data_IF_433697212091
#
_entry.id   IF_433697212091
#
_cell.length_a   1.000
_cell.length_b   1.000
_cell.length_c   1.000
_cell.angle_alpha   90.00
_cell.angle_beta   90.00
_cell.angle_gamma   90.00
#
_symmetry.space_group_name_H-M   'P 1'
#
loop_
_entity.id
_entity.type
_entity.pdbx_description
1 polymer ?
#
# COMPACT_ATOMS: atom_id res chain seq x y z
N UNK A 1 -29.90 -5.83 2.21
CA UNK A 1 -29.19 -7.95 2.52
C UNK A 1 -28.68 -7.96 0.73
N UNK A 2 -29.27 -8.05 -0.07
CA UNK A 2 -28.73 -8.77 -1.68
C UNK A 2 -27.43 -7.40 -1.88
N UNK A 3 -28.04 -6.47 -2.32
CA UNK A 3 -27.01 -5.37 -2.88
C UNK A 3 -26.12 -4.83 -1.67
N UNK A 4 -26.17 -5.24 -0.48
CA UNK A 4 -24.95 -5.11 0.22
C UNK A 4 -23.80 -6.00 0.30
N UNK A 5 -24.16 -6.85 0.24
CA UNK A 5 -23.34 -7.55 0.12
C UNK A 5 -22.57 -8.12 -1.25
N UNK A 6 -23.10 -7.51 -2.31
CA UNK A 6 -22.64 -7.48 -3.87
C UNK A 6 -21.80 -6.54 -3.24
N UNK A 7 -21.98 -4.97 -3.48
CA UNK A 7 -21.22 -3.85 -2.96
C UNK A 7 -19.98 -4.08 -1.90
N UNK A 8 -19.89 -5.26 -0.59
CA UNK A 8 -19.21 -5.64 -0.04
C UNK A 8 -17.93 -6.24 -0.75
N UNK A 9 -18.40 -7.55 -1.92
CA UNK A 9 -17.48 -8.63 -2.83
C UNK A 9 -17.29 -7.81 -3.69
N UNK A 10 -17.69 -6.22 -3.91
CA UNK A 10 -16.63 -5.85 -5.48
C UNK A 10 -15.46 -4.59 -4.64
N UNK A 11 -16.18 -4.05 -2.98
CA UNK A 11 -15.17 -3.33 -2.24
C UNK A 11 -13.67 -4.41 -1.93
N UNK A 12 -14.50 -5.89 -1.91
CA UNK A 12 -12.74 -6.44 -1.55
C UNK A 12 -12.30 -6.90 -2.56
N UNK A 13 -12.74 -6.75 -4.09
CA UNK A 13 -12.31 -7.56 -4.99
C UNK A 13 -11.74 -6.14 -5.31
N UNK A 14 -11.71 -4.78 -5.13
CA UNK A 14 -10.71 -3.66 -5.16
C UNK A 14 -9.55 -3.83 -3.91
N UNK A 15 -9.88 -4.91 -2.95
CA UNK A 15 -8.82 -4.44 -2.06
C UNK A 15 -9.15 -3.51 -1.17
N UNK A 16 -10.37 -3.01 -1.27
CA UNK A 16 -10.73 -1.96 0.09
C UNK A 16 -11.12 -2.70 0.85
N UNK A 17 -10.48 -2.40 2.37
CA UNK A 17 -11.07 -2.87 3.55
C UNK A 17 -12.16 -1.93 4.29
N UNK A 18 -12.67 -2.80 4.93
CA UNK A 18 -13.92 -2.55 5.89
C UNK A 18 -14.13 -1.25 6.28
N UNK A 19 -15.27 -0.36 5.73
CA UNK A 19 -15.42 0.99 6.11
C UNK A 19 -15.79 0.81 8.17
N UNK A 20 -15.00 1.77 9.04
CA UNK A 20 -15.16 1.90 10.89
C UNK A 20 -16.10 3.19 10.59
N UNK A 21 -17.07 2.98 11.50
CA UNK A 21 -17.93 4.29 11.59
C UNK A 21 -17.10 5.16 12.43
N UNK A 22 -17.27 6.50 12.48
CA UNK A 22 -16.04 7.55 13.25
C UNK A 22 -15.25 8.02 12.81
N UNK A 23 -14.74 7.03 11.88
CA UNK A 23 -12.97 6.74 11.03
C UNK A 23 -12.86 7.76 9.81
N UNK A 24 -11.93 8.30 9.35
CA UNK A 24 -11.41 8.32 8.24
C UNK A 24 -10.71 7.44 7.99
N UNK A 25 -10.85 6.44 6.56
CA UNK A 25 -10.01 5.19 6.32
C UNK A 25 -9.30 5.73 5.08
N UNK A 26 -7.76 6.45 5.52
CA UNK A 26 -6.89 6.42 4.70
C UNK A 26 -5.67 5.00 3.85
N UNK A 27 -6.56 4.45 3.07
CA UNK A 27 -6.21 3.33 2.17
C UNK A 27 -4.53 3.78 1.61
N UNK A 28 -3.48 2.86 2.14
CA UNK A 28 -2.83 3.21 1.43
C UNK A 28 -2.52 2.13 0.45
N UNK A 29 -1.61 3.38 -1.05
CA UNK A 29 -1.47 2.32 -2.10
C UNK A 29 0.20 2.10 -2.52
N UNK A 30 0.97 2.56 -1.24
CA UNK A 30 2.45 2.11 -0.96
C UNK A 30 2.49 0.79 -0.45
N UNK A 31 3.25 0.12 -1.27
CA UNK A 31 4.49 -1.57 -1.09
C UNK A 31 5.50 -1.24 -0.24
N UNK A 32 5.85 -1.75 0.64
CA UNK A 32 7.05 -2.14 0.73
C UNK A 32 7.79 -3.35 0.29
N UNK A 33 8.71 -3.64 -0.49
CA UNK A 33 9.36 -4.64 -1.37
C UNK A 33 10.74 -4.51 -0.68
N UNK A 34 11.17 -5.69 -0.01
CA UNK A 34 12.70 -6.03 0.91
C UNK A 34 12.62 -6.83 0.59
N UNK A 35 14.14 -7.58 1.10
CA UNK A 35 15.18 -8.64 0.26
C UNK A 35 15.31 -8.39 -0.73
N UNK A 36 15.62 -6.63 -1.19
CA UNK A 36 16.39 -6.71 -2.20
C UNK A 36 17.75 -7.42 -2.31
N UNK A 37 18.27 -7.44 -3.44
CA UNK A 37 19.40 -7.72 -3.80
C UNK A 37 20.40 -6.66 -3.90
N UNK A 38 21.59 -6.26 -3.62
CA UNK A 38 22.76 -4.88 -3.73
C UNK A 38 22.54 -4.41 -5.35
N UNK A 39 22.52 -5.89 -6.09
CA UNK A 39 22.70 -5.06 -7.28
C UNK A 39 21.03 -5.11 -8.09
N UNK A 40 19.94 -5.01 -7.29
CA UNK A 40 18.34 -4.62 -7.93
C UNK A 40 18.92 -3.23 -7.63
N UNK A 41 17.87 -2.79 -9.05
CA UNK A 41 17.94 -1.29 -9.56
C UNK A 41 16.44 -0.83 -9.49
N UNK A 42 16.13 0.47 -9.83
CA UNK A 42 14.62 0.34 -9.32
C UNK A 42 14.38 0.51 -10.97
N UNK A 43 14.78 0.10 -12.17
CA UNK A 43 13.88 -0.61 -13.27
C UNK A 43 13.44 -2.51 -13.36
N UNK A 44 14.09 -2.82 -12.37
CA UNK A 44 14.30 -4.05 -11.84
C UNK A 44 12.96 -4.31 -10.79
N UNK A 45 12.97 -3.25 -10.14
CA UNK A 45 11.73 -3.23 -9.23
C UNK A 45 10.59 -2.24 -9.69
N UNK A 46 10.18 -1.57 -10.95
CA UNK A 46 9.79 -1.21 -11.68
C UNK A 46 9.10 -2.21 -12.76
N UNK A 47 10.09 -2.71 -13.45
CA UNK A 47 9.43 -4.17 -14.20
C UNK A 47 8.91 -5.04 -13.38
N UNK A 48 8.64 -5.33 -12.24
CA UNK A 48 8.30 -6.46 -11.45
C UNK A 48 6.66 -5.77 -11.33
N UNK A 49 6.93 -4.54 -10.93
CA UNK A 49 5.14 -4.12 -10.10
C UNK A 49 4.84 -3.83 -11.17
N UNK A 50 4.69 -2.85 -12.84
CA UNK A 50 4.19 -2.26 -13.68
C UNK A 50 3.69 -3.50 -14.20
N UNK A 51 3.49 -4.48 -14.09
CA UNK A 51 2.87 -6.09 -14.46
C UNK A 51 1.53 -5.94 -14.17
N UNK A 52 1.47 -5.19 -12.60
CA UNK A 52 -0.10 -4.93 -11.85
C UNK A 52 -0.99 -4.00 -12.40
N UNK A 53 0.06 -2.91 -12.80
CA UNK A 53 -0.46 -1.32 -12.90
C UNK A 53 0.51 -0.06 -13.03
N UNK A 54 -0.15 1.24 -13.16
CA UNK A 54 0.87 2.33 -12.87
C UNK A 54 1.31 2.43 -11.91
N UNK A 55 2.53 2.42 -12.10
CA UNK A 55 3.38 2.87 -10.62
C UNK A 55 3.82 4.76 -10.55
N UNK A 56 3.22 5.61 -9.49
CA UNK A 56 3.71 6.90 -9.51
C UNK A 56 4.98 7.03 -8.76
N UNK A 57 5.53 6.20 -7.98
CA UNK A 57 7.01 6.41 -7.27
C UNK A 57 7.41 5.19 -6.75
N UNK A 58 8.43 5.26 -7.30
CA UNK A 58 9.71 4.12 -6.46
C UNK A 58 10.98 5.32 -5.66
N UNK A 59 10.80 4.41 -4.26
CA UNK A 59 12.08 5.20 -3.56
C UNK A 59 12.74 3.94 -2.87
N UNK A 60 14.20 3.54 -3.40
CA UNK A 60 15.19 2.65 -3.63
C UNK A 60 15.53 3.30 -2.35
N UNK A 61 15.51 2.07 -1.20
CA UNK A 61 16.67 2.19 0.07
C UNK A 61 18.02 1.14 0.28
N UNK A 62 18.79 1.50 -1.02
CA UNK A 62 19.67 -0.21 -1.00
C UNK A 62 20.79 -0.22 0.38
N UNK A 63 20.69 0.72 1.07
CA UNK A 63 21.67 0.14 2.50
C UNK A 63 20.48 -0.48 3.42
N UNK A 64 19.41 -0.30 3.58
CA UNK A 64 18.63 -1.17 4.19
C UNK A 64 17.61 -2.48 3.42
N UNK A 65 18.51 -2.88 1.86
CA UNK A 65 17.91 -3.47 0.98
C UNK A 65 16.48 -3.70 0.55
N UNK A 66 15.68 -2.25 0.36
CA UNK A 66 14.28 -2.26 0.17
C UNK A 66 14.07 -1.62 -0.70
N UNK A 67 12.92 -1.09 -0.90
CA UNK A 67 12.34 -0.12 -1.94
C UNK A 67 10.67 0.01 -1.39
N UNK A 68 10.15 1.33 -1.59
CA UNK A 68 8.78 2.11 -1.71
C UNK A 68 8.25 2.29 -2.35
N UNK A 69 7.01 1.60 -2.83
CA UNK A 69 6.47 1.79 -4.37
C UNK A 69 5.06 2.29 -4.33
N UNK A 70 4.80 3.49 -4.79
CA UNK A 70 3.72 4.05 -4.64
C UNK A 70 2.91 3.61 -5.97
N UNK A 71 1.45 3.07 -5.82
CA UNK A 71 0.65 2.84 -7.12
C UNK A 71 0.13 3.99 -6.92
N UNK A 72 -0.55 4.10 -8.62
CA UNK A 72 -1.69 5.13 -8.60
C UNK A 72 -2.73 5.08 -8.41
N UNK A 73 -3.08 3.23 -8.15
CA UNK A 73 -4.76 2.41 -7.78
C UNK A 73 -4.26 1.48 -6.56
N UNK A 74 -4.93 1.42 -5.46
CA UNK A 74 -5.17 0.58 -4.95
C UNK A 74 -5.24 -0.35 -5.16
N UNK A 75 -6.24 -0.77 -6.09
CA UNK A 75 -6.14 -2.17 -6.43
C UNK A 75 -5.14 -3.02 -7.46
N UNK A 76 -4.18 -2.06 -7.81
CA UNK A 76 -3.24 -2.78 -8.27
C UNK A 76 -2.11 -3.14 -7.40
N UNK A 77 -1.87 -2.13 -6.45
CA UNK A 77 -1.04 -2.57 -5.23
C UNK A 77 -1.56 -3.78 -4.51
N UNK A 78 -3.07 -3.66 -4.13
CA UNK A 78 -3.56 -5.02 -3.50
C UNK A 78 -3.26 -6.21 -4.00
N UNK A 79 -3.49 -5.98 -5.66
CA UNK A 79 -3.10 -7.21 -6.33
C UNK A 79 -1.92 -7.79 -6.23
N UNK A 80 -0.53 -6.85 -6.38
CA UNK A 80 0.65 -7.27 -6.70
C UNK A 80 0.66 -7.96 -4.89
N UNK A 81 0.58 -7.19 -4.23
CA UNK A 81 0.93 -7.79 -2.60
C UNK A 81 0.30 -8.93 -2.42
N UNK A 82 -0.97 -9.17 -3.10
CA UNK A 82 -1.34 -10.67 -3.24
C UNK A 82 -0.78 -11.49 -4.05
N UNK A 83 -0.59 -11.39 -5.07
CA UNK A 83 0.41 -12.43 -5.98
C UNK A 83 1.97 -12.65 -5.64
N UNK A 84 2.67 -11.52 -4.62
CA UNK A 84 4.05 -11.52 -5.04
C UNK A 84 4.28 -11.74 -3.36
N UNK A 85 2.96 -12.22 -2.46
CA UNK A 85 3.02 -12.45 -0.66
C UNK A 85 3.28 -13.78 -0.91
N UNK A 86 2.58 -14.80 -1.70
CA UNK A 86 2.21 -15.99 -2.19
C UNK A 86 3.39 -16.84 -2.67
N UNK A 87 3.62 -16.39 -3.90
CA UNK A 87 4.64 -16.76 -4.99
C UNK A 87 6.31 -17.02 -4.28
N UNK A 88 6.92 -17.50 -4.43
CA UNK A 88 8.26 -17.60 -4.12
C UNK A 88 9.23 -16.54 -5.27
N UNK A 89 8.64 -15.49 -5.34
CA UNK A 89 9.44 -14.39 -6.17
C UNK A 89 10.80 -14.25 -6.15
N UNK A 90 11.42 -13.75 -7.04
CA UNK A 90 13.10 -13.55 -6.85
C UNK A 90 13.08 -12.53 -7.73
N UNK A 91 14.13 -11.69 -7.33
CA UNK A 91 14.90 -10.55 -8.04
C UNK A 91 16.35 -10.52 -8.05
N UNK A 92 16.79 -10.74 -9.26
CA UNK A 92 18.14 -11.02 -9.07
C UNK A 92 18.71 -12.40 -8.17
N UNK A 93 17.94 -13.86 -8.39
CA UNK A 93 18.09 -14.91 -7.44
C UNK A 93 17.66 -14.89 -5.81
N UNK A 94 17.59 -13.83 -5.34
CA UNK A 94 16.97 -13.28 -4.28
C UNK A 94 15.58 -13.68 -3.87
N UNK A 95 15.03 -13.98 -2.68
CA UNK A 95 13.52 -14.19 -2.52
C UNK A 95 13.18 -12.37 -1.69
N UNK A 96 12.14 -11.70 -3.11
CA UNK A 96 11.50 -10.69 -2.20
C UNK A 96 10.37 -11.01 -0.71
N UNK A 97 10.15 -9.86 -0.07
CA UNK A 97 9.08 -9.94 0.55
C UNK A 97 8.75 -8.79 0.44
N UNK A 98 7.12 -8.72 0.16
CA UNK A 98 6.24 -7.19 -0.13
C UNK A 98 5.30 -7.40 1.27
N UNK A 99 5.28 -6.22 1.25
CA UNK A 99 4.41 -5.42 2.52
C UNK A 99 3.53 -4.24 1.78
N UNK A 100 2.11 -4.15 2.78
CA UNK A 100 1.67 -2.83 2.89
C UNK A 100 2.90 -1.95 3.68
N UNK A 101 3.36 -0.86 3.44
CA UNK A 101 3.61 0.24 3.73
C UNK A 101 2.86 1.97 4.27
N UNK A 102 3.07 2.01 5.19
CA UNK A 102 2.51 3.60 5.81
C UNK A 102 2.77 4.36 4.61
N UNK A 103 1.83 5.70 4.38
CA UNK A 103 1.83 5.94 3.28
C UNK A 103 2.62 7.34 3.62
N UNK A 104 2.85 8.49 2.66
CA UNK A 104 4.05 8.84 2.77
C UNK A 104 3.72 10.61 3.45
N UNK A 105 2.30 10.44 3.56
CA UNK A 105 1.73 11.94 4.36
C UNK A 105 1.11 11.34 5.66
N UNK A 106 0.95 10.12 5.85
CA UNK A 106 0.58 9.97 7.36
C UNK A 106 1.57 10.55 8.68
N UNK A 107 1.54 11.15 8.98
CA UNK A 107 2.06 12.08 10.47
C UNK A 107 2.62 10.89 10.96
N UNK A 108 3.74 11.25 11.97
CA UNK A 108 3.88 9.93 13.17
C UNK A 108 2.97 9.95 14.35
N UNK A 109 2.28 10.90 14.49
CA UNK A 109 1.07 11.08 15.23
C UNK A 109 -0.22 9.78 15.16
N UNK A 110 -0.11 9.75 13.72
CA UNK A 110 -1.57 8.77 13.24
C UNK A 110 -0.52 7.31 12.99
N UNK A 111 0.51 6.64 13.38
CA UNK A 111 1.24 6.18 13.33
C UNK A 111 0.35 4.66 13.97
N UNK A 112 -0.30 5.06 15.25
CA UNK A 112 -1.21 4.00 16.04
C UNK A 112 -2.41 3.67 15.52
N UNK A 113 -2.79 4.06 14.08
CA UNK A 113 -3.96 4.08 14.00
C UNK A 113 -3.76 3.15 12.72
N UNK A 114 -2.61 2.49 12.29
CA UNK A 114 -1.96 2.06 10.87
C UNK A 114 -2.38 0.21 11.21
N UNK A 115 -3.14 -0.08 10.12
CA UNK A 115 -3.61 -1.17 9.93
C UNK A 115 -2.64 -2.28 8.90
N UNK A 116 -1.50 -3.13 9.49
CA UNK A 116 -0.42 -3.22 8.57
C UNK A 116 -0.90 -4.12 7.53
N UNK A 117 -1.78 -4.81 8.31
CA UNK A 117 -2.10 -6.22 7.22
C UNK A 117 -3.28 -5.95 6.11
N UNK A 118 -4.04 -4.74 6.37
CA UNK A 118 -4.69 -4.02 5.55
C UNK A 118 -4.74 -2.92 5.26
N UNK A 119 -3.69 -2.53 4.97
CA UNK A 119 -2.90 -1.09 4.35
C UNK A 119 -3.41 -0.44 4.47
N UNK A 120 -4.22 0.56 5.78
CA UNK A 120 -5.32 1.26 6.40
C UNK A 120 -4.74 1.65 7.25
N UNK A 121 -4.77 3.66 7.74
CA UNK A 121 -4.70 4.20 8.53
C UNK A 121 -6.35 4.26 9.00
N UNK A 122 -6.17 4.23 10.51
CA UNK A 122 -8.38 4.83 10.39
C UNK A 122 -8.64 5.21 11.56
N UNK A 123 -8.44 7.02 11.37
CA UNK A 123 -8.13 7.90 11.72
C UNK A 123 -9.58 8.25 12.49
N UNK A 124 -9.80 8.58 14.13
CA UNK A 124 -11.15 8.88 14.37
C UNK A 124 -11.15 10.05 13.59
N UNK A 125 -11.94 10.97 13.39
CA UNK A 125 -12.80 12.09 13.11
C UNK A 125 -12.14 13.10 14.07
N UNK A 126 -12.23 13.02 15.17
CA UNK A 126 -12.63 13.79 16.75
C UNK A 126 -10.79 14.34 16.17
N UNK A 127 -10.26 13.39 15.73
CA UNK A 127 -8.53 13.67 15.28
C UNK A 127 -7.91 14.16 13.82
N UNK A 128 -9.15 14.28 13.53
CA UNK A 128 -8.58 14.60 11.91
C UNK A 128 -8.68 16.46 11.56
N UNK A 129 -7.49 16.84 11.49
CA UNK A 129 -7.84 18.35 11.11
C UNK A 129 -7.73 18.16 9.54
N UNK A 130 -8.30 19.15 9.25
CA UNK A 130 -8.94 19.77 7.64
C UNK A 130 -7.81 20.50 6.96
N UNK A 131 -6.57 20.71 7.52
CA UNK A 131 -5.43 20.96 6.92
C UNK A 131 -4.49 19.77 6.67
N UNK A 132 -4.52 18.48 7.23
CA UNK A 132 -3.95 17.25 7.01
C UNK A 132 -4.51 16.42 5.67
N UNK A 133 -6.28 16.95 5.35
CA UNK A 133 -6.69 16.17 4.41
C UNK A 133 -5.76 15.80 2.87
N UNK A 134 -5.68 16.81 2.81
CA UNK A 134 -4.14 16.38 1.18
C UNK A 134 -3.49 15.39 1.76
N UNK A 135 -2.42 15.79 2.54
CA UNK A 135 -1.44 15.00 3.13
C UNK A 135 -1.59 13.42 3.45
N UNK A 136 -3.05 13.27 3.46
CA UNK A 136 -3.77 11.72 3.46
C UNK A 136 -3.72 11.04 2.08
N UNK A 137 -3.53 12.36 1.18
CA UNK A 137 -4.07 11.05 -0.22
C UNK A 137 -1.98 11.21 -1.13
N UNK A 138 -1.76 11.35 -0.22
CA UNK A 138 0.06 11.53 -0.15
C UNK A 138 0.92 9.99 -0.48
N UNK A 139 0.09 8.86 -1.23
CA UNK A 139 0.72 7.51 -1.21
C UNK A 139 -0.59 7.04 -0.62
N UNK A 140 -1.73 7.70 -0.51
CA UNK A 140 -2.89 6.76 -0.39
C UNK A 140 -4.28 7.23 -0.85
N UNK A 141 -5.40 6.86 -0.39
CA UNK A 141 -6.62 7.36 -0.49
C UNK A 141 -7.30 7.15 0.51
N UNK A 142 -8.74 8.48 0.77
CA UNK A 142 -9.63 8.14 1.73
C UNK A 142 -10.68 8.15 1.20
#
# INVERSE_FOLDING_TARGET
ERRDREKERERRQKGLPQIKPETASVCSTTLWVGQLDKRTTQQDVASLLEEFGPIESINMIPPRGCAYIVMVHRQDAYRALQKLSRGNYKVNQKSIKIAWALNKGIKADYKQYWDVELGVTYIPWDKVKPEELESFCEGGML
#
